data_IF_061700539223
#
_entry.id   IF_061700539223
#
_cell.length_a   1.000
_cell.length_b   1.000
_cell.length_c   1.000
_cell.angle_alpha   90.00
_cell.angle_beta   90.00
_cell.angle_gamma   90.00
#
_symmetry.space_group_name_H-M   'P 1'
#
loop_
_entity.id
_entity.type
_entity.pdbx_description
1 polymer ?
#
# COMPACT_ATOMS: atom_id res chain seq x y z
N UNK A 1 -16.15 -26.16 13.99
CA UNK A 1 -14.65 -26.23 13.95
C UNK A 1 -14.46 -24.78 12.62
N UNK A 2 -13.46 -24.34 13.49
CA UNK A 2 -13.29 -23.07 12.45
C UNK A 2 -12.43 -23.42 11.07
N UNK A 3 -12.46 -23.34 10.40
CA UNK A 3 -11.96 -23.66 9.00
C UNK A 3 -10.59 -22.72 8.92
N UNK A 4 -9.53 -23.12 8.95
CA UNK A 4 -7.73 -22.90 9.29
C UNK A 4 -7.58 -22.63 7.67
N UNK A 5 -7.85 -21.48 7.14
CA UNK A 5 -6.93 -21.49 5.56
C UNK A 5 -4.86 -21.62 5.81
N UNK A 6 -4.62 -21.91 4.61
CA UNK A 6 -3.36 -22.24 4.16
C UNK A 6 -2.90 -21.46 3.38
N UNK A 7 -1.15 -20.90 2.84
CA UNK A 7 -1.19 -20.53 1.94
C UNK A 7 -1.40 -21.18 0.55
N UNK A 8 -1.20 -22.33 0.54
CA UNK A 8 -2.07 -23.63 -0.60
C UNK A 8 -3.34 -23.33 -1.24
N UNK A 9 -4.29 -23.06 -0.28
CA UNK A 9 -5.84 -22.49 -0.64
C UNK A 9 -6.06 -21.19 -0.89
N UNK A 10 -4.65 -20.36 -0.97
CA UNK A 10 -4.65 -19.48 -1.25
C UNK A 10 -4.24 -19.20 -3.02
N UNK A 11 -3.59 -20.03 -3.79
CA UNK A 11 -2.61 -20.38 -5.09
C UNK A 11 -3.49 -20.75 -6.32
N UNK A 12 -3.37 -20.74 -7.08
CA UNK A 12 -4.03 -20.27 -8.43
C UNK A 12 -2.93 -20.59 -9.60
N UNK A 13 -3.01 -21.66 -10.80
CA UNK A 13 -2.04 -21.16 -11.78
C UNK A 13 -0.18 -21.35 -11.50
N UNK A 14 0.57 -20.73 -12.04
CA UNK A 14 1.92 -20.86 -12.42
C UNK A 14 2.00 -19.33 -12.89
N UNK A 15 2.83 -18.72 -11.65
CA UNK A 15 3.24 -17.09 -11.89
C UNK A 15 4.37 -17.37 -13.33
N UNK A 16 4.27 -16.14 -14.48
CA UNK A 16 5.04 -16.04 -15.32
C UNK A 16 5.45 -14.72 -15.49
N UNK A 17 5.73 -14.16 -14.29
CA UNK A 17 6.95 -13.01 -14.23
C UNK A 17 8.67 -13.68 -14.76
N UNK A 18 9.52 -12.90 -15.08
CA UNK A 18 10.88 -12.75 -15.13
C UNK A 18 11.37 -13.77 -13.97
N UNK A 19 11.91 -14.98 -14.45
CA UNK A 19 12.86 -15.72 -13.28
C UNK A 19 13.74 -14.33 -12.40
N UNK A 20 13.80 -14.15 -11.08
CA UNK A 20 14.47 -13.51 -10.16
C UNK A 20 13.37 -12.37 -9.99
N UNK A 21 12.47 -11.80 -10.43
CA UNK A 21 11.63 -11.03 -10.99
C UNK A 21 10.16 -11.08 -9.07
N UNK A 22 10.74 -9.39 -8.36
CA UNK A 22 10.76 -9.11 -7.06
C UNK A 22 8.90 -9.47 -6.92
N UNK A 23 7.66 -9.34 -8.00
CA UNK A 23 6.80 -10.40 -7.94
C UNK A 23 6.92 -11.95 -7.33
N UNK A 24 7.35 -12.26 -7.33
CA UNK A 24 7.71 -13.50 -7.32
C UNK A 24 7.43 -14.09 -5.45
N UNK A 25 8.70 -13.02 -4.96
CA UNK A 25 8.80 -12.95 -3.45
C UNK A 25 7.29 -12.44 -2.80
N UNK A 26 6.79 -11.47 -3.94
CA UNK A 26 5.66 -10.45 -2.65
C UNK A 26 4.50 -11.93 -3.35
N UNK A 27 4.19 -12.42 -4.25
CA UNK A 27 3.22 -12.95 -4.09
C UNK A 27 3.18 -13.92 -2.89
N UNK A 28 4.51 -14.87 -3.00
CA UNK A 28 4.87 -15.64 -1.59
C UNK A 28 4.37 -15.37 -0.18
N UNK A 29 4.78 -14.29 -0.14
CA UNK A 29 4.61 -13.48 1.26
C UNK A 29 2.74 -13.14 1.60
N UNK A 30 2.55 -13.00 0.16
CA UNK A 30 0.79 -12.33 0.27
C UNK A 30 -0.15 -13.66 0.51
N UNK A 31 0.12 -14.75 -0.23
CA UNK A 31 -0.33 -16.10 -0.13
C UNK A 31 -0.27 -16.58 1.78
N UNK A 32 0.69 -16.34 2.31
CA UNK A 32 1.19 -16.80 3.77
C UNK A 32 0.50 -15.73 4.45
N UNK A 33 0.22 -14.36 4.31
CA UNK A 33 -0.45 -13.14 5.13
C UNK A 33 -2.24 -13.09 4.82
N UNK A 34 -2.41 -13.83 3.54
CA UNK A 34 -3.84 -14.08 3.44
C UNK A 34 -4.11 -15.52 5.00
N UNK A 35 -3.28 -16.25 4.61
CA UNK A 35 -3.56 -17.58 5.15
C UNK A 35 -3.36 -17.43 6.78
N UNK A 36 -2.55 -16.36 7.31
CA UNK A 36 -2.32 -15.91 8.83
C UNK A 36 -3.69 -15.12 9.22
N UNK A 37 -4.02 -14.37 8.11
CA UNK A 37 -5.28 -13.42 7.98
C UNK A 37 -6.57 -14.27 8.56
N UNK A 38 -6.98 -15.57 7.72
CA UNK A 38 -7.72 -16.49 7.36
C UNK A 38 -9.10 -16.01 7.01
N UNK A 39 -9.42 -14.80 6.31
CA UNK A 39 -10.39 -15.15 5.32
C UNK A 39 -10.22 -15.85 4.54
N UNK A 40 -11.59 -16.46 4.36
CA UNK A 40 -11.91 -17.53 3.55
C UNK A 40 -11.97 -16.59 1.97
N UNK A 41 -11.30 -17.67 0.96
CA UNK A 41 -10.44 -17.52 -0.51
C UNK A 41 -12.16 -16.66 -1.27
N UNK A 42 -13.21 -17.05 -0.97
CA UNK A 42 -14.23 -16.87 -1.25
C UNK A 42 -15.30 -15.02 -0.86
N UNK A 43 -14.38 -15.24 0.05
CA UNK A 43 -14.28 -13.27 0.61
C UNK A 43 -13.42 -12.50 0.44
N UNK A 44 -12.72 -12.96 -0.38
CA UNK A 44 -11.83 -12.17 -1.42
C UNK A 44 -11.94 -11.76 -2.65
N UNK A 45 -11.23 -10.38 -2.67
CA UNK A 45 -11.61 -9.65 -4.27
C UNK A 45 -9.85 -9.45 -4.33
N UNK A 46 -8.91 -9.55 -5.80
CA UNK A 46 -8.16 -9.31 -6.38
C UNK A 46 -8.11 -8.26 -7.14
N UNK A 47 -8.13 -7.29 -7.00
CA UNK A 47 -8.40 -6.25 -8.63
C UNK A 47 -7.03 -5.30 -8.64
N UNK A 48 -6.66 -5.48 -9.97
CA UNK A 48 -5.49 -5.30 -10.74
C UNK A 48 -5.69 -4.05 -11.66
N UNK A 49 -4.89 -3.33 -11.84
CA UNK A 49 -4.58 -2.47 -13.28
C UNK A 49 -3.82 -3.25 -13.98
N UNK A 50 -3.04 -2.39 -15.04
CA UNK A 50 -2.12 -3.06 -16.32
C UNK A 50 -0.44 -2.66 -15.42
N UNK A 51 0.04 -3.79 -15.91
CA UNK A 51 1.56 -3.88 -15.83
C UNK A 51 1.98 -5.70 -15.17
N UNK A 52 3.17 -5.78 -14.69
CA UNK A 52 4.11 -7.16 -14.42
C UNK A 52 3.39 -7.49 -13.21
N UNK A 53 2.87 -6.49 -12.29
CA UNK A 53 2.10 -6.88 -10.94
C UNK A 53 0.58 -7.14 -11.25
N UNK A 54 -0.09 -6.42 -12.12
CA UNK A 54 -1.34 -6.49 -11.89
C UNK A 54 -1.74 -8.00 -13.12
N UNK A 55 -1.19 -9.25 -12.82
CA UNK A 55 -1.03 -10.54 -13.59
C UNK A 55 -1.43 -11.00 -11.77
N UNK A 56 -0.86 -10.63 -11.11
CA UNK A 56 -1.42 -11.13 -9.97
C UNK A 56 -3.02 -11.64 -9.39
N UNK A 57 -3.71 -10.97 -9.87
CA UNK A 57 -5.47 -11.82 -9.84
C UNK A 57 -5.54 -12.99 -10.40
N UNK A 58 -4.40 -13.33 -11.65
CA UNK A 58 -4.41 -14.87 -12.02
C UNK A 58 -3.79 -15.70 -11.55
N UNK A 59 -3.19 -15.79 -10.38
CA UNK A 59 -2.15 -16.07 -9.22
C UNK A 59 -2.62 -16.46 -8.13
N UNK A 60 -4.20 -15.86 -7.61
CA UNK A 60 -4.84 -16.18 -6.72
C UNK A 60 -6.04 -16.92 -6.75
N UNK A 61 -6.07 -17.96 -6.42
CA UNK A 61 -7.40 -18.33 -5.50
C UNK A 61 -8.50 -18.11 -4.92
N UNK A 62 -8.89 -16.53 -5.62
CA UNK A 62 -9.86 -15.67 -5.05
C UNK A 62 -10.92 -15.37 -6.09
N UNK A 63 -11.76 -14.32 -5.52
CA UNK A 63 -12.12 -13.72 -7.15
C UNK A 63 -11.12 -12.68 -7.17
N UNK A 64 -10.67 -12.36 -8.31
CA UNK A 64 -10.14 -11.10 -9.36
C UNK A 64 -10.60 -10.54 -10.87
N UNK A 65 -10.09 -9.88 -10.57
CA UNK A 65 -10.36 -8.71 -11.89
C UNK A 65 -9.31 -8.07 -12.33
N UNK A 66 -9.01 -8.37 -13.62
CA UNK A 66 -8.02 -7.26 -14.38
C UNK A 66 -8.71 -6.43 -14.98
N UNK A 67 -8.50 -4.81 -14.33
CA UNK A 67 -8.97 -3.68 -15.26
C UNK A 67 -8.17 -3.16 -16.37
N UNK A 68 -8.97 -1.84 -16.51
CA UNK A 68 -7.74 -0.55 -17.39
C UNK A 68 -6.68 -0.50 -16.71
N UNK A 69 -5.72 0.13 -17.35
CA UNK A 69 -4.42 1.33 -16.88
C UNK A 69 -5.11 2.62 -15.49
N UNK A 70 -4.32 2.34 -14.67
CA UNK A 70 -4.52 2.76 -13.77
C UNK A 70 -6.13 3.05 -13.13
N UNK A 71 -6.94 2.06 -13.19
CA UNK A 71 -8.46 2.21 -12.88
C UNK A 71 -8.55 1.16 -11.84
N UNK A 72 -7.81 0.37 -11.19
CA UNK A 72 -7.96 -0.69 -10.34
C UNK A 72 -8.35 -0.08 -8.91
N UNK A 73 -8.08 1.41 -8.23
CA UNK A 73 -8.61 1.81 -7.29
C UNK A 73 -10.13 2.34 -7.38
N UNK A 74 -10.14 2.87 -8.57
CA UNK A 74 -11.70 3.10 -9.11
C UNK A 74 -13.24 2.18 -8.47
N UNK A 75 -12.41 0.69 -9.54
CA UNK A 75 -13.04 -0.51 -9.80
C UNK A 75 -13.24 -1.21 -8.04
N UNK A 76 -11.95 -1.28 -7.64
CA UNK A 76 -11.96 -2.02 -6.53
C UNK A 76 -12.80 -1.27 -5.67
N UNK A 77 -12.56 0.34 -5.32
CA UNK A 77 -14.29 1.26 -4.62
C UNK A 77 -15.33 0.78 -4.83
N UNK A 78 -15.53 1.00 -6.07
CA UNK A 78 -17.34 0.22 -6.84
C UNK A 78 -17.37 -1.26 -6.01
N UNK A 79 -16.14 -2.13 -6.07
CA UNK A 79 -16.44 -3.72 -5.51
C UNK A 79 -16.79 -3.52 -4.18
N UNK A 80 -16.04 -2.75 -3.25
CA UNK A 80 -15.93 -2.67 -1.66
C UNK A 80 -17.59 -2.13 -1.84
N UNK A 81 -18.36 -1.23 -2.23
CA UNK A 81 -19.16 -0.37 -2.06
C UNK A 81 -20.76 -0.91 -2.20
N UNK A 82 -20.29 -1.99 -3.48
CA UNK A 82 -21.26 -2.67 -4.02
C UNK A 82 -21.61 -4.68 -2.72
N UNK A 83 -20.43 -4.75 -2.25
CA UNK A 83 -20.33 -5.43 -1.13
C UNK A 83 -19.31 -5.38 0.20
N UNK A 84 -19.90 -4.58 1.24
CA UNK A 84 -18.71 -4.30 2.50
C UNK A 84 -18.33 -5.01 2.81
N UNK A 85 -18.42 -6.37 2.44
CA UNK A 85 -18.12 -7.51 3.52
C UNK A 85 -16.70 -8.53 2.67
N UNK A 86 -16.53 -8.07 1.58
CA UNK A 86 -15.48 -8.27 1.12
C UNK A 86 -14.18 -7.73 1.57
N UNK A 87 -12.91 -8.95 1.77
CA UNK A 87 -11.87 -8.14 1.92
C UNK A 87 -11.32 -7.82 0.29
N UNK A 88 -10.99 -6.85 -0.12
CA UNK A 88 -10.75 -6.18 -1.08
C UNK A 88 -9.75 -5.25 -1.22
N UNK A 89 -8.47 -5.96 -2.17
CA UNK A 89 -7.03 -6.12 -2.22
C UNK A 89 -6.81 -5.26 -4.26
N UNK A 90 -6.80 -4.23 -3.61
CA UNK A 90 -6.14 -3.55 -5.11
C UNK A 90 -4.65 -3.55 -5.43
N UNK A 91 -4.31 -3.95 -6.45
CA UNK A 91 -2.89 -4.18 -6.80
C UNK A 91 -2.18 -3.55 -8.04
N UNK A 92 -1.54 -2.41 -8.04
CA UNK A 92 -0.78 -1.71 -9.15
C UNK A 92 0.99 -1.73 -9.11
N UNK A 93 1.51 -1.73 -9.85
CA UNK A 93 3.05 -1.25 -10.05
C UNK A 93 2.77 0.12 -9.72
N UNK A 94 3.47 1.05 -9.59
CA UNK A 94 4.20 2.76 -9.50
C UNK A 94 3.64 3.10 -10.20
N UNK A 95 3.89 3.04 -11.71
CA UNK A 95 3.60 3.55 -13.18
C UNK A 95 2.27 3.29 -13.17
N UNK A 96 1.39 2.11 -12.72
CA UNK A 96 -0.17 1.97 -12.89
C UNK A 96 -0.63 2.83 -12.13
N UNK A 97 -0.43 2.44 -10.95
CA UNK A 97 -1.16 3.77 -9.77
C UNK A 97 -0.55 4.97 -9.68
N UNK A 98 0.47 5.37 -9.72
CA UNK A 98 0.62 7.11 -9.34
C UNK A 98 0.45 7.66 -11.23
N UNK A 99 0.69 7.08 -11.96
CA UNK A 99 0.63 8.31 -12.91
C UNK A 99 -1.07 8.25 -13.48
N UNK A 100 -1.27 7.60 -14.39
CA UNK A 100 -2.59 7.64 -15.23
C UNK A 100 -3.08 6.88 -14.04
N UNK A 101 -3.27 7.00 -13.13
CA UNK A 101 -3.82 5.76 -11.85
C UNK A 101 -4.15 7.29 -11.07
N UNK A 102 -3.23 8.09 -10.78
CA UNK A 102 -3.15 9.45 -9.73
C UNK A 102 -4.24 9.52 -9.11
N UNK A 103 -5.22 10.43 -9.71
CA UNK A 103 -6.28 10.86 -9.27
C UNK A 103 -7.27 9.80 -8.86
N UNK A 104 -7.71 8.58 -8.94
CA UNK A 104 -8.02 7.09 -8.71
C UNK A 104 -7.26 6.92 -7.07
N UNK A 105 -5.71 7.22 -7.13
CA UNK A 105 -5.21 7.27 -5.92
C UNK A 105 -5.78 7.99 -4.81
N UNK A 106 -5.55 9.28 -5.23
CA UNK A 106 -5.74 9.97 -4.64
C UNK A 106 -7.20 10.28 -3.93
N UNK A 107 -8.06 9.81 -4.60
CA UNK A 107 -9.64 9.81 -4.02
C UNK A 107 -9.96 8.93 -3.40
N UNK A 108 -9.31 7.82 -3.35
CA UNK A 108 -9.71 6.12 -2.90
C UNK A 108 -9.06 6.85 -1.40
N UNK A 109 -7.73 7.37 -1.38
CA UNK A 109 -7.00 7.60 0.11
C UNK A 109 -8.21 8.75 0.94
N UNK A 110 -8.40 10.17 0.15
CA UNK A 110 -9.01 11.02 0.72
C UNK A 110 -10.08 10.61 0.97
N UNK A 111 -11.03 9.48 0.22
CA UNK A 111 -12.45 8.84 0.80
C UNK A 111 -12.12 7.81 2.34
N UNK A 112 -10.93 7.51 2.43
CA UNK A 112 -10.78 6.51 3.10
C UNK A 112 -11.62 5.16 3.09
N UNK A 113 -11.49 5.02 1.55
CA UNK A 113 -12.32 3.58 1.43
C UNK A 113 -11.96 2.61 1.81
N UNK A 114 -12.57 1.15 2.64
CA UNK A 114 -12.06 0.50 3.01
C UNK A 114 -11.19 -0.75 2.31
N UNK A 115 -10.06 -0.48 1.92
CA UNK A 115 -9.26 -1.14 0.56
C UNK A 115 -8.01 -1.35 1.31
N UNK A 116 -7.50 -2.54 1.21
CA UNK A 116 -6.12 -2.96 0.18
C UNK A 116 -5.10 -2.78 -0.60
N UNK A 117 -4.30 -1.30 -0.93
CA UNK A 117 -3.78 -0.87 -1.64
C UNK A 117 -2.51 -1.01 -1.73
N UNK A 118 -2.39 -2.53 -2.51
CA UNK A 118 -1.09 -2.35 -2.80
C UNK A 118 0.05 -2.10 -4.03
N UNK A 119 0.82 -1.00 -3.31
CA UNK A 119 1.89 -0.37 -4.61
C UNK A 119 3.59 -1.36 -5.12
N UNK A 120 3.36 -2.11 -5.82
CA UNK A 120 4.54 -2.49 -6.36
C UNK A 120 5.71 -1.95 -7.12
N UNK A 121 6.85 -1.36 -6.07
CA UNK A 121 7.45 -0.05 -6.48
C UNK A 121 8.65 -0.55 -7.53
N UNK A 122 9.01 -0.79 -8.50
CA UNK A 122 9.83 -1.35 -9.10
C UNK A 122 10.62 0.38 -9.87
N UNK A 123 10.44 1.33 -9.93
CA UNK A 123 10.58 2.30 -10.80
C UNK A 123 11.01 2.24 -11.89
N UNK A 124 9.95 1.65 -12.77
CA UNK A 124 10.20 1.68 -13.94
C UNK A 124 8.46 0.69 -14.74
N UNK A 125 8.46 0.94 -15.84
CA UNK A 125 7.35 0.53 -16.66
C UNK A 125 7.80 -0.70 -16.93
N UNK A 126 8.15 -2.40 -16.29
CA UNK A 126 8.46 -3.00 -17.05
C UNK A 126 7.61 -4.30 -18.13
N UNK A 127 6.60 -4.17 -18.03
CA UNK A 127 5.98 -4.81 -19.14
C UNK A 127 5.97 -4.03 -20.66
N UNK A 128 5.61 -3.11 -20.54
CA UNK A 128 6.04 -1.98 -22.02
C UNK A 128 7.58 -1.83 -22.53
N UNK A 129 8.54 -2.78 -21.71
CA UNK A 129 10.13 -2.83 -21.63
C UNK A 129 10.73 -1.95 -22.05
N UNK A 130 10.98 -0.96 -20.32
CA UNK A 130 11.55 0.18 -19.53
C UNK A 130 11.65 1.37 -20.09
N UNK A 131 10.30 1.83 -20.04
CA UNK A 131 10.34 3.17 -19.90
C UNK A 131 10.20 3.81 -18.22
N UNK A 132 10.86 4.92 -17.77
CA UNK A 132 10.83 5.55 -16.79
C UNK A 132 9.54 5.59 -16.19
N UNK A 133 9.24 5.75 -14.98
CA UNK A 133 7.76 5.69 -14.28
C UNK A 133 7.80 6.70 -13.57
N UNK A 134 7.04 7.40 -12.98
CA UNK A 134 6.60 8.87 -11.71
C UNK A 134 7.86 8.47 -10.60
N UNK A 135 8.08 7.42 -10.43
CA UNK A 135 8.98 7.07 -9.33
C UNK A 135 10.36 6.46 -9.88
N UNK A 136 10.93 7.00 -11.02
CA UNK A 136 12.07 6.85 -11.53
C UNK A 136 12.92 8.02 -11.01
N UNK A 137 14.07 8.05 -10.91
CA UNK A 137 15.32 8.82 -10.20
C UNK A 137 15.38 9.77 -11.60
N UNK A 138 15.33 11.06 -10.97
CA UNK A 138 15.77 12.21 -12.01
C UNK A 138 17.42 11.48 -12.53
N UNK A 139 17.43 12.17 -14.11
CA UNK A 139 18.12 11.76 -14.79
C UNK A 139 18.63 9.79 -15.15
N UNK A 140 17.55 9.60 -14.57
CA UNK A 140 17.54 7.87 -15.38
C UNK A 140 17.18 7.58 -16.84
N UNK A 141 18.43 6.68 -17.28
CA UNK A 141 18.24 6.97 -18.31
C UNK A 141 17.75 5.50 -18.91
N UNK A 142 16.78 5.70 -20.05
CA UNK A 142 16.32 4.17 -20.63
C UNK A 142 16.22 4.44 -22.17
N UNK A 143 15.69 3.67 -23.22
CA UNK A 143 15.68 3.42 -24.47
C UNK A 143 14.71 4.73 -24.93
N UNK A 144 13.92 4.93 -24.15
CA UNK A 144 13.03 6.20 -24.69
C UNK A 144 13.28 7.55 -23.98
N UNK A 145 14.38 7.28 -22.90
CA UNK A 145 14.92 8.80 -22.40
C UNK A 145 16.94 8.52 -22.51
N UNK A 146 17.20 8.40 -23.43
CA UNK A 146 18.23 8.14 -23.09
C UNK A 146 19.13 9.19 -22.78
N UNK A 147 18.84 10.36 -23.29
CA UNK A 147 19.47 11.57 -22.35
C UNK A 147 19.46 11.82 -20.73
N UNK A 148 18.80 10.64 -20.51
CA UNK A 148 17.89 10.94 -18.73
C UNK A 148 16.45 11.49 -18.44
N UNK A 149 16.02 11.70 -17.67
CA UNK A 149 14.77 11.67 -17.02
C UNK A 149 15.04 13.41 -16.23
N UNK A 150 14.32 14.56 -16.58
CA UNK A 150 14.58 15.88 -16.27
C UNK A 150 13.43 16.01 -14.82
N UNK A 151 12.52 14.98 -14.68
CA UNK A 151 10.93 15.07 -14.00
C UNK A 151 12.10 14.49 -12.51
N UNK A 152 11.39 15.34 -11.51
CA UNK A 152 11.31 14.76 -9.73
C UNK A 152 10.68 13.44 -9.88
N UNK A 153 10.80 12.62 -9.38
CA UNK A 153 9.93 11.43 -8.83
C UNK A 153 9.57 11.70 -7.71
N UNK A 154 7.55 11.09 -7.75
CA UNK A 154 6.70 11.11 -7.21
C UNK A 154 7.50 10.23 -5.54
N UNK A 155 7.14 10.11 -4.47
CA UNK A 155 7.30 9.67 -3.33
C UNK A 155 5.62 9.37 -3.04
N UNK A 156 5.70 7.95 -2.90
CA UNK A 156 4.11 7.19 -2.80
C UNK A 156 3.79 8.10 -1.58
N UNK A 157 4.80 7.83 -0.52
CA UNK A 157 4.21 8.57 0.99
C UNK A 157 3.50 9.85 0.88
N UNK A 158 4.26 10.90 0.14
CA UNK A 158 3.75 12.06 -0.18
C UNK A 158 2.60 12.35 0.01
N UNK A 159 2.12 11.79 -1.64
CA UNK A 159 1.09 11.42 -2.48
C UNK A 159 -0.39 11.54 -1.55
N UNK A 160 0.24 10.21 -0.54
CA UNK A 160 -0.38 9.41 -0.19
C UNK A 160 -1.29 10.69 1.51
N UNK A 161 -0.20 10.85 2.08
CA UNK A 161 -0.48 11.95 3.14
C UNK A 161 -0.94 13.39 1.82
N UNK A 162 -0.59 13.50 1.50
CA UNK A 162 -1.12 14.82 0.65
C UNK A 162 -2.61 14.52 0.37
N UNK A 163 -3.24 13.22 -0.33
CA UNK A 163 -4.59 12.97 -0.27
C UNK A 163 -4.74 12.60 1.51
N UNK A 164 -4.62 12.73 2.29
CA UNK A 164 -5.22 12.57 3.60
C UNK A 164 -4.83 11.23 4.00
N UNK A 165 -4.24 10.35 3.54
CA UNK A 165 -3.98 8.81 3.55
C UNK A 165 -3.96 8.96 5.23
N UNK A 166 -4.70 7.15 5.65
CA UNK A 166 -4.83 7.30 7.20
C UNK A 166 -4.02 6.18 7.75
N UNK A 167 -2.97 5.35 6.61
CA UNK A 167 -2.43 4.34 6.76
C UNK A 167 -1.63 4.16 5.62
N UNK A 168 -0.17 4.19 6.04
CA UNK A 168 1.19 3.65 5.11
C UNK A 168 2.14 3.07 5.56
N UNK A 169 2.38 1.74 5.08
CA UNK A 169 3.64 0.95 5.58
C UNK A 169 4.61 0.79 4.38
N UNK A 170 5.41 0.04 4.66
CA UNK A 170 6.69 -0.23 3.46
C UNK A 170 6.82 -1.23 3.67
N UNK A 171 7.45 -2.36 2.64
CA UNK A 171 8.05 -3.43 2.76
C UNK A 171 8.85 -3.54 1.31
N UNK A 172 9.97 -4.78 1.75
CA UNK A 172 10.47 -4.63 0.49
C UNK A 172 10.28 -6.22 0.42
N UNK A 173 10.24 -6.47 -1.23
CA UNK A 173 9.71 -7.99 -1.45
C UNK A 173 10.58 -9.01 -1.12
N UNK A 174 12.20 -9.04 -0.92
CA UNK A 174 12.41 -10.27 -0.15
C UNK A 174 12.43 -10.24 0.98
N UNK A 175 11.72 -9.61 1.87
CA UNK A 175 11.64 -9.75 3.42
C UNK A 175 10.35 -9.92 3.53
N UNK A 176 10.51 -11.63 3.84
CA UNK A 176 8.86 -12.06 3.49
C UNK A 176 8.01 -11.86 4.94
N UNK A 177 8.85 -11.83 6.21
CA UNK A 177 8.29 -11.73 7.29
C UNK A 177 7.60 -10.07 7.23
N UNK A 178 8.71 -8.93 7.01
CA UNK A 178 8.18 -7.62 7.16
C UNK A 178 7.38 -7.45 5.90
N UNK A 179 7.35 -8.15 5.06
CA UNK A 179 5.90 -8.12 3.83
C UNK A 179 4.58 -8.41 4.87
N UNK A 180 5.08 -9.75 5.37
CA UNK A 180 3.56 -10.66 5.72
C UNK A 180 3.36 -9.52 7.18
N UNK A 181 4.33 -9.33 8.02
CA UNK A 181 3.73 -7.82 8.86
C UNK A 181 2.75 -6.79 8.79
N UNK A 182 3.42 -5.97 7.46
CA UNK A 182 2.93 -5.05 6.91
C UNK A 182 1.69 -5.12 5.96
N UNK A 183 1.01 -6.69 6.05
CA UNK A 183 -0.24 -6.79 4.92
C UNK A 183 -0.69 -6.92 5.77
N UNK A 184 -0.90 -8.21 6.59
CA UNK A 184 -1.76 -8.02 7.93
C UNK A 184 -2.36 -7.06 8.51
N UNK A 185 -1.33 -5.91 8.96
CA UNK A 185 -1.66 -4.68 9.72
C UNK A 185 -2.64 -4.01 8.33
N UNK A 186 -2.17 -3.83 7.23
CA UNK A 186 -3.46 -3.41 6.41
C UNK A 186 -4.32 -3.81 6.22
N UNK A 187 -4.79 -4.75 6.55
CA UNK A 187 -5.84 -5.73 6.29
C UNK A 187 -7.00 -5.39 7.74
N UNK A 188 -5.99 -5.21 9.09
CA UNK A 188 -6.73 -4.52 10.05
C UNK A 188 -7.16 -3.28 10.24
N UNK A 189 -6.57 -2.40 9.82
CA UNK A 189 -6.48 -1.53 9.32
C UNK A 189 -8.09 -0.90 8.83
N UNK A 190 -9.08 0.12 9.39
CA UNK A 190 -10.20 -0.03 8.71
C UNK A 190 -10.25 1.55 7.62
N UNK A 191 -10.24 0.93 6.91
CA UNK A 191 -9.58 2.79 5.53
C UNK A 191 -8.80 2.11 4.10
N UNK A 192 -8.85 2.89 3.72
CA UNK A 192 -7.73 2.78 2.73
C UNK A 192 -6.14 2.85 3.46
N UNK A 193 -5.43 1.62 3.28
CA UNK A 193 -4.58 0.40 3.64
C UNK A 193 -3.80 1.23 1.90
N UNK A 194 -2.52 1.70 2.49
CA UNK A 194 -1.40 1.91 1.15
C UNK A 194 0.21 1.01 1.52
N UNK A 195 0.08 -0.13 0.97
CA UNK A 195 1.48 -0.60 1.10
C UNK A 195 2.32 -0.57 0.03
N UNK A 196 3.16 -0.09 0.27
CA UNK A 196 4.40 0.53 -0.76
C UNK A 196 5.55 -0.94 -0.69
N UNK A 197 5.50 -1.75 -1.43
CA UNK A 197 6.53 -2.61 -1.39
C UNK A 197 7.62 -2.86 -2.58
N UNK A 198 8.96 -1.94 -2.34
CA UNK A 198 9.71 -2.21 -2.84
C UNK A 198 10.41 -3.37 -3.71
N UNK A 199 10.24 -3.39 -4.90
CA UNK A 199 10.27 -4.63 -5.91
C UNK A 199 11.19 -4.26 -7.20
N UNK A 200 12.20 -5.24 -7.29
CA UNK A 200 13.41 -5.39 -8.38
C UNK A 200 12.90 -6.02 -9.73
N UNK A 201 13.01 -4.95 -10.31
CA UNK A 201 13.10 -5.68 -11.75
C UNK A 201 14.54 -5.79 -12.54
N UNK A 202 14.32 -7.56 -12.75
CA UNK A 202 15.43 -8.08 -13.07
C UNK A 202 15.81 -7.65 -14.47
N UNK A 203 15.16 -6.84 -15.25
CA UNK A 203 15.64 -6.82 -16.67
C UNK A 203 15.46 -5.52 -17.33
N UNK A 204 14.94 -4.55 -16.33
CA UNK A 204 14.82 -3.44 -17.12
C UNK A 204 15.58 -2.33 -16.04
N UNK A 205 15.53 -2.78 -14.63
CA UNK A 205 15.39 -1.30 -13.70
C UNK A 205 16.39 -2.27 -12.22
N UNK A 206 17.33 -3.24 -12.72
CA UNK A 206 18.19 -4.05 -11.66
C UNK A 206 19.00 -3.72 -10.75
N UNK A 207 18.68 -3.78 -9.48
CA UNK A 207 19.43 -3.21 -8.58
C UNK A 207 19.02 -2.13 -7.74
N UNK A 208 17.68 -1.17 -8.43
CA UNK A 208 16.72 -0.08 -7.87
C UNK A 208 17.03 -0.37 -6.36
N UNK A 209 16.34 -0.96 -5.96
CA UNK A 209 16.68 -0.98 -4.70
C UNK A 209 17.91 -1.71 -3.62
N UNK A 210 19.27 -1.88 -4.23
CA UNK A 210 20.71 -2.85 -3.49
C UNK A 210 20.78 -2.31 -2.20
N UNK A 211 20.81 -1.33 -1.86
CA UNK A 211 20.85 -1.23 -0.16
C UNK A 211 20.34 -1.43 0.84
N UNK A 212 18.93 -2.07 0.39
CA UNK A 212 17.92 -2.72 1.00
C UNK A 212 17.66 -3.80 0.51
N UNK A 213 17.87 -4.34 -0.45
CA UNK A 213 17.11 -5.46 -1.01
C UNK A 213 17.54 -7.20 -0.62
N UNK A 214 18.85 -6.88 -0.31
CA UNK A 214 19.05 -8.20 0.64
C UNK A 214 19.46 -7.74 2.15
N UNK A 215 19.46 -9.16 2.30
CA UNK A 215 19.36 -9.24 4.66
C UNK A 215 20.57 -8.33 4.91
N UNK A 216 21.71 -8.17 4.29
CA UNK A 216 22.94 -7.54 4.26
C UNK A 216 22.67 -6.03 4.71
N UNK A 217 22.37 -5.52 3.60
CA UNK A 217 21.86 -4.35 2.81
C UNK A 217 21.17 -3.78 3.93
N UNK A 218 19.66 -4.51 4.25
CA UNK A 218 18.82 -4.02 5.02
C UNK A 218 19.32 -4.02 6.88
N UNK A 219 20.12 -4.79 6.61
CA UNK A 219 20.61 -4.51 8.25
C UNK A 219 21.38 -3.17 8.66
N UNK A 220 22.21 -3.07 7.77
CA UNK A 220 23.05 -1.60 7.88
C UNK A 220 22.00 -0.47 7.21
N UNK A 221 20.99 -0.10 6.42
CA UNK A 221 20.95 0.71 5.56
C UNK A 221 18.85 1.03 5.94
N UNK A 222 18.35 -0.24 6.66
CA UNK A 222 17.10 0.18 7.13
C UNK A 222 16.76 0.11 8.49
N UNK A 223 15.87 0.73 8.74
CA UNK A 223 15.33 0.74 10.04
C UNK A 223 13.49 0.32 9.70
N UNK A 224 14.16 -0.47 11.05
CA UNK A 224 12.07 -1.16 11.15
C UNK A 224 11.62 -0.52 12.14
N UNK A 225 9.95 0.07 11.56
CA UNK A 225 9.10 1.03 12.46
C UNK A 225 8.17 0.15 13.40
N UNK A 226 8.17 -0.03 14.69
CA UNK A 226 7.04 -0.33 15.24
C UNK A 226 6.81 0.54 16.40
N UNK A 227 5.29 0.85 16.25
CA UNK A 227 4.53 1.71 17.03
C UNK A 227 5.29 1.23 18.69
N UNK A 228 5.35 2.15 19.61
CA UNK A 228 5.82 2.46 20.57
C UNK A 228 7.53 1.95 21.02
N UNK A 229 7.83 1.53 19.70
CA UNK A 229 9.32 1.11 20.18
C UNK A 229 10.40 2.43 19.75
N UNK A 230 11.60 2.66 20.37
CA UNK A 230 13.06 3.50 19.86
C UNK A 230 13.32 3.24 18.49
N UNK A 231 13.44 4.20 17.51
CA UNK A 231 13.55 4.28 16.55
C UNK A 231 15.07 4.07 16.50
N UNK A 232 15.83 2.37 16.42
CA UNK A 232 17.23 2.34 16.04
C UNK A 232 16.78 1.48 15.32
N UNK A 233 18.53 1.18 14.39
CA UNK A 233 19.23 0.65 13.37
C UNK A 233 20.33 0.25 13.06
N UNK A 234 21.00 -0.35 12.03
CA UNK A 234 22.58 -0.76 12.31
C UNK A 234 22.27 -2.52 12.51
N UNK A 235 23.69 -2.56 12.39
CA UNK A 235 23.39 -4.54 12.59
C UNK A 235 23.36 -4.98 13.73
N UNK A 236 23.86 -3.81 14.97
CA UNK A 236 23.44 -4.25 16.10
C UNK A 236 22.73 -2.89 17.10
N UNK A 237 21.71 -2.54 16.00
CA UNK A 237 21.21 -1.44 16.64
C UNK A 237 21.67 0.19 17.28
N UNK A 238 23.09 0.37 16.65
CA UNK A 238 23.96 0.86 17.26
C UNK A 238 23.69 2.53 16.81
N UNK A 239 22.75 2.70 15.92
CA UNK A 239 21.98 3.57 15.58
C UNK A 239 20.96 4.50 16.06
N UNK A 240 20.83 5.33 16.28
CA UNK A 240 19.33 5.60 16.77
C UNK A 240 18.93 7.25 15.69
N UNK A 241 17.46 7.56 15.54
CA UNK A 241 17.19 8.83 15.57
C UNK A 241 16.48 9.92 16.36
N UNK A 242 17.08 10.65 16.54
CA UNK A 242 16.75 12.11 17.23
C UNK A 242 16.17 12.99 16.76
N UNK A 243 15.41 13.97 17.38
CA UNK A 243 15.22 15.26 16.72
C UNK A 243 16.15 16.37 17.20
N UNK A 244 16.37 16.73 15.58
CA UNK A 244 17.62 18.46 15.58
C UNK A 244 16.12 19.31 14.83
N UNK A 245 16.12 20.64 16.11
CA UNK A 245 15.28 21.40 15.22
C UNK A 245 13.66 21.02 14.94
N UNK A 246 13.29 20.83 13.40
CA UNK A 246 12.00 20.71 12.84
C UNK A 246 12.58 19.70 12.09
N UNK A 247 13.90 19.00 11.87
CA UNK A 247 14.42 17.82 11.42
C UNK A 247 14.66 16.62 12.26
N UNK A 248 14.86 15.48 11.64
CA UNK A 248 15.45 14.24 12.11
C UNK A 248 17.42 14.28 12.32
N UNK A 249 17.87 13.59 12.96
CA UNK A 249 19.10 13.24 13.03
C UNK A 249 19.49 11.86 13.49
N UNK A 250 20.70 11.40 12.49
CA UNK A 250 21.12 10.30 12.89
C UNK A 250 22.19 10.49 13.77
N UNK A 251 22.15 9.31 14.99
CA UNK A 251 23.22 9.61 16.10
C UNK A 251 23.42 8.19 16.76
N UNK A 252 24.66 8.13 17.00
CA UNK A 252 25.16 6.74 17.24
C UNK A 252 25.16 6.44 18.76
N UNK A 253 24.81 5.27 19.41
CA UNK A 253 24.47 5.01 20.27
C UNK A 253 25.47 4.83 21.48
N UNK A 254 26.12 5.43 22.86
CA UNK A 254 26.68 5.52 23.69
C UNK A 254 27.93 6.06 23.21
N UNK A 255 27.68 7.07 21.89
CA UNK A 255 28.90 8.42 21.73
C UNK A 255 28.47 9.48 22.22
N UNK A 256 28.84 10.41 22.63
CA UNK A 256 28.72 12.08 22.92
C UNK A 256 27.50 11.79 24.06
N UNK A 257 27.56 10.86 24.93
CA UNK A 257 26.72 10.84 25.84
C UNK A 257 25.51 10.25 25.65
N UNK A 258 24.87 10.03 24.18
CA UNK A 258 23.51 9.67 23.79
C UNK A 258 23.22 8.04 24.32
N UNK A 259 22.06 8.00 25.09
CA UNK A 259 21.29 6.76 25.54
C UNK A 259 20.00 6.48 24.71
N UNK A 260 19.41 5.35 25.00
CA UNK A 260 17.94 5.05 24.18
C UNK A 260 17.02 5.82 24.76
N UNK A 261 17.34 6.54 25.79
CA UNK A 261 16.31 7.28 26.36
C UNK A 261 16.13 8.95 25.42
N UNK A 262 17.33 9.00 24.91
CA UNK A 262 17.57 10.26 23.77
C UNK A 262 16.51 10.10 22.73
N UNK A 263 16.53 8.45 22.55
CA UNK A 263 15.90 8.44 20.79
C UNK A 263 14.52 8.53 20.61
N UNK A 264 13.96 8.93 19.51
CA UNK A 264 12.82 9.07 19.29
C UNK A 264 12.28 7.62 19.69
N UNK A 265 10.53 7.39 19.66
CA UNK A 265 9.77 6.27 19.98
C UNK A 265 9.08 7.01 19.00
N UNK A 266 8.36 5.57 17.71
CA UNK A 266 7.73 5.91 16.86
C UNK A 266 6.48 5.66 17.47
N UNK A 267 5.19 6.76 17.07
CA UNK A 267 4.52 6.58 17.21
C UNK A 267 3.58 6.18 15.67
N UNK A 268 3.04 5.80 15.50
CA UNK A 268 2.15 5.04 13.75
C UNK A 268 0.94 5.80 13.92
N UNK A 269 0.50 5.91 15.47
CA UNK A 269 -1.19 6.62 15.57
C UNK A 269 -1.01 8.06 15.65
N UNK A 270 -0.20 8.93 15.64
CA UNK A 270 -0.18 9.78 15.80
C UNK A 270 -0.88 10.57 14.79
N UNK A 271 -2.08 11.79 15.23
CA UNK A 271 -2.95 12.64 13.77
C UNK A 271 -2.07 13.48 13.31
N UNK A 272 -0.85 14.16 13.74
CA UNK A 272 0.10 14.88 13.14
C UNK A 272 1.01 14.16 12.92
N UNK A 273 0.99 13.86 11.40
CA UNK A 273 1.82 13.07 10.21
C UNK A 273 3.22 13.72 9.79
N UNK A 274 3.50 14.54 10.52
CA UNK A 274 4.97 15.84 10.45
C UNK A 274 5.90 14.89 11.02
N UNK A 275 6.48 14.15 10.90
CA UNK A 275 7.00 13.39 11.68
C UNK A 275 7.01 11.44 11.06
N UNK A 276 5.65 11.11 10.71
CA UNK A 276 5.84 10.08 10.14
C UNK A 276 6.16 10.50 8.18
N UNK A 277 5.85 11.61 8.11
CA UNK A 277 6.43 11.87 6.54
C UNK A 277 7.87 12.09 6.49
N UNK A 278 8.29 12.80 7.52
CA UNK A 278 10.26 12.75 7.19
C UNK A 278 10.27 11.42 7.60
N UNK A 279 9.97 10.78 8.26
CA UNK A 279 10.60 9.19 8.22
C UNK A 279 10.26 8.47 6.75
N UNK A 280 9.32 8.51 6.53
CA UNK A 280 8.67 7.83 4.97
C UNK A 280 9.69 8.34 4.03
N UNK A 281 10.43 9.75 3.89
CA UNK A 281 11.15 10.33 3.23
C UNK A 281 12.35 10.14 3.27
N UNK A 282 13.00 9.79 4.35
CA UNK A 282 14.34 9.21 4.39
C UNK A 282 15.04 7.86 3.54
N UNK A 283 16.16 8.84 3.22
CA UNK A 283 17.12 7.76 2.34
C UNK A 283 18.55 8.08 2.30
N UNK A 284 19.07 6.91 1.79
CA UNK A 284 20.30 6.85 2.16
C UNK A 284 21.40 8.42 1.03
N UNK A 285 22.15 8.61 1.26
CA UNK A 285 23.67 8.09 2.32
C UNK A 285 22.96 7.95 3.60
N UNK A 286 22.31 9.70 4.08
CA UNK A 286 22.90 10.23 4.89
C UNK A 286 21.56 9.76 6.42
N UNK A 287 20.23 8.75 5.58
CA UNK A 287 19.60 8.38 6.59
C UNK A 287 19.16 6.86 6.11
N UNK A 288 18.48 6.23 7.23
CA UNK A 288 18.03 4.72 6.68
C UNK A 288 16.78 4.97 6.28
N UNK A 289 16.22 3.62 5.30
CA UNK A 289 15.42 3.71 4.63
C UNK A 289 14.44 2.63 5.60
N UNK A 290 13.16 4.11 5.74
CA UNK A 290 11.75 3.08 6.66
C UNK A 290 10.92 2.24 6.17
N UNK A 291 11.55 1.20 7.35
CA UNK A 291 10.59 -0.45 6.75
C UNK A 291 9.69 -0.22 7.68
N UNK A 292 8.46 -1.28 7.72
CA UNK A 292 7.10 -1.51 8.63
C UNK A 292 6.18 -0.18 8.60
N UNK A 293 5.22 -0.74 9.22
CA UNK A 293 3.79 0.66 9.21
C UNK A 293 4.50 1.80 9.73
N UNK A 294 4.46 3.13 9.05
CA UNK A 294 4.71 4.43 9.09
C UNK A 294 3.75 5.55 10.02
N UNK A 295 2.62 4.77 9.49
CA UNK A 295 1.60 5.61 9.74
C UNK A 295 0.15 4.56 10.13
N UNK A 296 -0.67 4.52 10.65
CA UNK A 296 -1.93 3.55 11.19
C UNK A 296 -2.98 4.75 11.98
N UNK A 297 -3.60 5.67 11.84
CA UNK A 297 -4.84 6.32 12.22
C UNK A 297 -5.91 6.09 11.76
N UNK A 298 -6.64 5.79 13.14
CA UNK A 298 -8.46 5.32 12.41
C UNK A 298 -9.01 6.76 12.09
N UNK A 299 -10.07 6.48 10.96
CA UNK A 299 -10.79 7.13 10.52
C UNK A 299 -12.17 6.65 10.30
N UNK A 300 -13.37 7.30 10.03
CA UNK A 300 -14.17 6.83 9.53
C UNK A 300 -14.28 6.77 7.93
N UNK A 301 -14.80 5.71 7.39
CA UNK A 301 -14.48 5.07 6.22
C UNK A 301 -15.92 5.71 5.62
N UNK A 302 -15.87 5.52 3.94
CA UNK A 302 -16.52 6.50 3.16
C UNK A 302 -17.90 5.13 3.28
N UNK A 303 -17.46 3.72 2.91
CA UNK A 303 -18.54 3.13 2.54
C UNK A 303 -19.68 2.69 3.79
N UNK A 304 -18.87 3.01 5.09
CA UNK A 304 -19.54 2.46 6.17
C UNK A 304 -20.70 4.00 6.40
N UNK A 305 -20.02 5.34 5.90
CA UNK A 305 -20.88 6.37 6.43
C UNK A 305 -21.77 6.66 4.99
N UNK A 306 -21.59 5.81 4.16
CA UNK A 306 -22.71 5.54 2.71
C UNK A 306 -23.90 5.10 3.56
N UNK A 307 -23.24 3.69 3.60
CA UNK A 307 -24.42 2.66 4.80
C UNK A 307 -25.18 3.46 5.59
N UNK A 308 -24.40 4.11 6.22
CA UNK A 308 -25.38 4.45 7.61
C UNK A 308 -26.59 5.96 7.44
N UNK A 309 -25.57 6.85 6.24
CA UNK A 309 -26.32 7.53 5.69
C UNK A 309 -27.99 7.04 4.70
N UNK A 310 -27.89 5.95 4.20
CA UNK A 310 -29.04 5.41 3.47
C UNK A 310 -29.94 4.78 4.21
N UNK A 311 -29.36 3.93 5.63
CA UNK A 311 -30.01 4.29 6.68
C UNK A 311 -31.17 4.87 7.45
N UNK A 312 -30.41 5.84 7.77
CA UNK A 312 -30.80 6.92 8.20
C UNK A 312 -32.48 7.66 7.55
N UNK A 313 -31.35 7.47 5.86
CA UNK A 313 -32.55 8.71 4.88
C UNK A 313 -34.16 7.52 5.23
N UNK A 314 -33.46 5.76 5.12
CA UNK A 314 -34.44 5.05 5.18
C UNK A 314 -35.81 5.38 5.98
N UNK A 315 -35.30 5.40 7.19
CA UNK A 315 -35.94 5.36 8.10
C UNK A 315 -36.95 6.90 8.52
N UNK A 316 -36.50 7.65 8.00
CA UNK A 316 -37.22 9.21 7.60
C UNK A 316 -38.60 9.30 6.22
N UNK A 317 -38.24 8.21 5.76
CA UNK A 317 -39.02 8.26 4.50
C UNK A 317 -40.78 7.41 4.88
N UNK A 318 -41.53 7.93 4.50
CA UNK A 318 -43.11 7.32 4.59
C UNK A 318 -43.67 6.04 3.65
N UNK A 319 -42.28 5.94 3.16
CA UNK A 319 -42.53 4.71 1.94
C UNK A 319 -41.55 3.75 2.04
N UNK A 320 -41.78 2.38 1.93
CA UNK A 320 -41.05 1.58 2.50
C UNK A 320 -41.11 0.28 0.93
N UNK A 321 -42.43 0.09 0.31
CA UNK A 321 -42.46 -1.11 -0.94
C UNK A 321 -42.16 0.06 -2.36
N UNK A 322 -41.78 -0.19 -3.63
CA UNK A 322 -42.21 0.04 -4.03
C UNK A 322 -43.05 1.08 -5.01
N UNK A 323 -44.68 -0.13 -4.30
CA UNK A 323 -46.09 0.83 -5.12
C UNK A 323 -45.94 2.39 -4.24
N UNK A 324 -45.82 2.47 -2.90
CA UNK A 324 -45.84 3.35 -1.82
C UNK A 324 -45.07 4.12 -2.80
N UNK A 325 -43.54 4.22 -3.06
CA UNK A 325 -42.49 5.38 -4.03
C UNK A 325 -43.06 5.53 -5.30
N UNK A 326 -43.98 4.89 -5.90
CA UNK A 326 -44.39 5.23 -7.29
C UNK A 326 -45.36 6.87 -6.95
N UNK A 327 -45.96 5.73 -5.94
CA UNK A 327 -47.63 7.08 -5.97
C UNK A 327 -46.89 8.57 -4.71
N UNK A 328 -45.65 8.53 -4.11
CA UNK A 328 -45.69 9.84 -3.49
C UNK A 328 -45.46 11.04 -4.27
N UNK A 329 -45.43 10.92 -5.58
CA UNK A 329 -45.91 12.63 -6.20
C UNK A 329 -46.75 12.21 -6.92
N UNK A 330 -47.55 13.47 -7.41
CA UNK A 330 -48.25 13.63 -8.11
C UNK A 330 -48.92 12.49 -9.33
N UNK A 331 -50.33 11.88 -9.13
CA UNK A 331 -50.19 10.88 -9.81
C UNK A 331 -51.80 11.07 -10.37
N UNK A 332 -51.95 10.47 -11.38
CA UNK A 332 -53.66 10.29 -12.22
C UNK A 332 -53.52 9.09 -12.84
N UNK A 333 -55.15 9.08 -13.01
CA UNK A 333 -55.90 7.78 -13.49
C UNK A 333 -55.88 7.94 -14.86
N UNK A 334 -55.02 6.77 -15.70
CA UNK A 334 -55.53 6.90 -17.09
C UNK A 334 -56.71 6.25 -17.07
N UNK A 335 -58.09 6.79 -17.62
CA UNK A 335 -59.00 6.28 -18.20
C UNK A 335 -59.46 5.51 -18.87
#
# INVERSE_FOLDING_TARGET
>A
MEIKYTAQDYKKGQPRWCPGCGDHFFLASLHKAMAEIGVAPHNVAVISGIGCSSRLPHYMNTYGMNTIHGRAAAIATGCKVANPELSVWQVSGDGDGLAIGGNHFIHANRRNINLNMILLNNRIYGLTKGQYSPTSPRGFVSKSSPYGTVEDPFRPAELCFGARGRFFARAVATDAAGTVEVLKAAHAHKGASVCEIMQNCVIFNDGTHDSIYNKEGRAKNAIYLRHGEPMVFGENNEYGLMQEGFGLKVVKLGENGVTIDDILVHDAHCEDNTVQLKLALMEGPDFPVALGVIRDVEAPTYDEAVEAQIEEVKAKKPYHTFEELLLTNDTWEVK
#
